data_IF_898789611479
#
_entry.id   IF_898789611479
#
_cell.length_a   1.000
_cell.length_b   1.000
_cell.length_c   1.000
_cell.angle_alpha   90.00
_cell.angle_beta   90.00
_cell.angle_gamma   90.00
#
_symmetry.space_group_name_H-M   'P 1'
#
loop_
_entity.id
_entity.type
_entity.pdbx_description
1 polymer ?
#
# COMPACT_ATOMS: atom_id res chain seq x y z
N UNK A 1 8.33 11.73 3.75
CA UNK A 1 7.30 13.11 3.72
C UNK A 1 8.01 14.01 2.42
N UNK A 2 6.77 14.18 1.99
CA UNK A 2 7.07 14.83 0.22
C UNK A 2 7.75 15.95 0.36
N UNK A 3 8.55 16.63 1.04
CA UNK A 3 9.42 17.35 1.57
C UNK A 3 10.89 17.27 0.69
N UNK A 4 11.08 15.77 0.87
CA UNK A 4 12.37 15.22 0.20
C UNK A 4 12.57 15.29 -1.08
N UNK A 5 11.12 15.17 -1.86
CA UNK A 5 11.15 15.00 -3.21
C UNK A 5 11.33 16.75 -3.44
N UNK A 6 11.56 17.95 -2.69
CA UNK A 6 12.47 18.75 -3.25
C UNK A 6 13.81 18.78 -3.61
N UNK A 7 14.32 18.26 -3.48
CA UNK A 7 15.68 18.52 -3.62
C UNK A 7 15.92 19.13 -5.22
N UNK A 8 16.90 20.19 -5.15
CA UNK A 8 17.38 20.90 -6.42
C UNK A 8 17.54 19.99 -6.89
N UNK A 9 17.62 19.32 -8.28
CA UNK A 9 17.96 18.90 -9.46
C UNK A 9 17.53 17.02 -9.70
N UNK A 10 15.80 16.43 -8.93
CA UNK A 10 15.78 15.52 -9.52
C UNK A 10 15.29 15.28 -10.79
N UNK A 11 15.60 14.25 -11.30
CA UNK A 11 14.96 14.03 -12.51
C UNK A 11 14.07 12.56 -13.00
N UNK A 12 14.69 11.50 -11.77
CA UNK A 12 14.32 10.58 -11.67
C UNK A 12 12.70 10.60 -11.47
N UNK A 13 11.50 9.58 -11.83
CA UNK A 13 10.29 9.45 -11.37
C UNK A 13 9.92 10.06 -10.02
N UNK A 14 9.08 10.19 -9.78
CA UNK A 14 7.93 10.75 -8.09
C UNK A 14 8.10 9.55 -7.11
N UNK A 15 8.80 9.59 -6.15
CA UNK A 15 8.95 8.55 -5.34
C UNK A 15 7.70 8.89 -4.34
N UNK A 16 6.87 8.15 -4.69
CA UNK A 16 5.00 8.33 -3.34
C UNK A 16 4.89 7.15 -2.85
N UNK A 17 5.94 6.20 -2.07
CA UNK A 17 5.62 4.89 -1.96
C UNK A 17 5.11 5.25 -0.59
N UNK A 18 5.58 5.80 0.41
CA UNK A 18 4.75 6.08 1.51
C UNK A 18 3.38 6.98 1.64
N UNK A 19 2.99 7.90 0.44
CA UNK A 19 1.67 8.26 0.33
C UNK A 19 0.55 7.21 -0.22
N UNK A 20 1.01 6.00 -1.36
CA UNK A 20 0.90 5.07 -1.86
C UNK A 20 0.02 4.13 -0.65
N UNK A 21 1.00 3.97 0.35
CA UNK A 21 0.97 2.91 1.43
C UNK A 21 -0.19 3.58 2.51
N UNK A 22 -0.04 5.09 2.54
CA UNK A 22 -1.10 5.90 3.23
C UNK A 22 -2.51 6.05 2.60
N UNK A 23 -2.52 5.86 1.45
CA UNK A 23 -3.65 5.66 0.73
C UNK A 23 -4.37 4.64 0.39
N UNK A 24 -3.59 3.23 0.42
CA UNK A 24 -3.94 2.09 1.08
C UNK A 24 -4.82 1.62 2.21
N UNK A 25 -4.18 2.41 3.41
CA UNK A 25 -4.72 2.21 4.45
C UNK A 25 -6.21 3.03 4.41
N UNK A 26 -6.18 4.22 4.22
CA UNK A 26 -7.34 4.97 4.08
C UNK A 26 -8.27 4.14 3.22
N UNK A 27 -8.11 3.96 2.78
CA UNK A 27 -8.77 2.70 1.56
C UNK A 27 -9.62 1.31 2.58
N UNK A 28 -8.72 0.87 2.90
CA UNK A 28 -8.74 -0.15 3.81
C UNK A 28 -9.63 -0.44 4.99
N UNK A 29 -9.38 1.35 5.90
CA UNK A 29 -10.07 1.62 7.43
C UNK A 29 -11.82 1.80 6.39
N UNK A 30 -11.90 2.74 5.48
CA UNK A 30 -12.80 2.82 4.69
C UNK A 30 -13.63 2.05 4.64
N UNK A 31 -13.25 0.57 4.04
CA UNK A 31 -14.24 -0.29 3.20
C UNK A 31 -14.51 -1.52 4.58
N UNK A 32 -13.98 -1.13 5.94
CA UNK A 32 -14.07 -1.79 6.74
C UNK A 32 -15.07 -1.52 7.76
N UNK A 33 -14.88 0.09 8.06
CA UNK A 33 -15.82 0.58 8.84
C UNK A 33 -17.31 1.34 8.11
N UNK A 34 -17.48 1.43 7.20
CA UNK A 34 -18.72 1.57 6.80
C UNK A 34 -19.52 0.55 5.71
N UNK A 35 -20.84 0.56 6.56
CA UNK A 35 -21.72 -0.58 5.50
C UNK A 35 -21.96 -0.04 4.65
N UNK A 36 -22.24 1.25 4.41
CA UNK A 36 -22.57 2.34 2.95
C UNK A 36 -22.18 3.27 3.23
N UNK A 37 -22.28 3.71 2.58
CA UNK A 37 -22.11 5.77 2.29
C UNK A 37 -22.70 6.76 3.88
N UNK A 38 -21.49 7.24 4.43
CA UNK A 38 -22.18 8.03 6.02
C UNK A 38 -22.42 6.73 7.11
N UNK A 39 -22.69 5.65 6.64
CA UNK A 39 -23.27 4.94 7.89
C UNK A 39 -22.03 3.70 8.36
N UNK A 40 -21.58 3.79 9.16
CA UNK A 40 -20.66 3.34 10.39
C UNK A 40 -21.02 2.28 10.27
N UNK A 41 -20.45 1.06 10.21
CA UNK A 41 -20.39 -0.35 10.64
C UNK A 41 -20.74 -0.30 12.21
N UNK A 42 -21.25 -1.26 13.06
CA UNK A 42 -21.87 -1.71 14.40
C UNK A 42 -19.58 -2.55 14.70
N UNK A 43 -19.00 -2.95 14.01
CA UNK A 43 -18.11 -3.64 14.13
C UNK A 43 -16.80 -3.24 13.67
N UNK A 44 -15.86 -2.42 13.89
CA UNK A 44 -15.15 -1.72 13.54
C UNK A 44 -14.09 -2.31 13.41
N UNK A 45 -13.65 -3.57 12.56
CA UNK A 45 -11.97 -4.14 12.14
C UNK A 45 -10.87 -2.76 12.27
N UNK A 46 -9.88 -3.20 13.08
CA UNK A 46 -8.21 -1.87 12.91
C UNK A 46 -8.92 -0.43 13.95
N UNK A 47 -10.01 -0.47 14.69
CA UNK A 47 -10.60 0.19 15.60
C UNK A 47 -9.40 0.88 16.22
N UNK A 48 -8.41 0.00 16.91
CA UNK A 48 -7.38 0.46 18.18
C UNK A 48 -6.30 0.94 16.92
N UNK A 49 -6.32 1.34 15.60
CA UNK A 49 -5.15 1.96 15.10
C UNK A 49 -5.54 3.54 15.30
N UNK A 50 -7.05 4.24 15.64
CA UNK A 50 -6.76 5.43 15.85
C UNK A 50 -6.85 5.98 17.37
N UNK A 51 -6.86 4.78 18.74
CA UNK A 51 -6.89 5.33 19.35
C UNK A 51 -5.40 5.04 20.06
N UNK A 52 -4.83 3.93 19.68
CA UNK A 52 -3.44 3.64 20.41
C UNK A 52 -2.27 4.42 19.57
N UNK A 53 -0.95 4.82 20.28
CA UNK A 53 0.38 5.04 20.02
C UNK A 53 0.95 4.76 18.91
N UNK A 54 2.07 5.39 18.41
CA UNK A 54 3.00 5.07 17.29
C UNK A 54 3.37 3.41 16.94
N UNK A 55 4.01 3.34 18.30
CA UNK A 55 4.72 1.83 18.57
C UNK A 55 3.72 0.56 18.52
N UNK A 56 2.17 0.54 18.64
CA UNK A 56 1.48 -0.06 18.47
C UNK A 56 0.75 -0.14 17.26
N UNK A 57 0.95 0.61 16.32
CA UNK A 57 0.51 1.17 15.08
C UNK A 57 1.61 0.51 14.41
N UNK A 58 2.67 0.57 14.54
CA UNK A 58 3.73 -0.22 13.64
C UNK A 58 3.87 -1.33 13.60
N UNK A 59 3.56 -2.04 15.24
CA UNK A 59 3.64 -3.54 15.21
C UNK A 59 2.27 -4.33 14.38
N UNK A 60 1.30 -3.59 14.56
CA UNK A 60 0.17 -4.17 14.20
C UNK A 60 0.08 -3.96 12.70
N UNK A 61 0.77 -2.78 11.82
CA UNK A 61 0.53 -3.32 10.92
C UNK A 61 2.04 -3.57 9.86
N UNK A 62 2.69 -4.27 10.57
CA UNK A 62 3.66 -4.94 10.66
C UNK A 62 3.22 -6.66 10.88
N UNK A 63 2.30 -7.13 11.69
CA UNK A 63 1.74 -8.17 11.90
C UNK A 63 0.78 -8.36 10.48
N UNK A 64 0.00 -6.93 10.36
CA UNK A 64 -0.92 -6.92 8.94
C UNK A 64 0.03 -7.88 7.84
N UNK A 65 0.75 -7.08 7.88
CA UNK A 65 1.72 -7.01 6.28
C UNK A 65 2.23 -8.54 5.91
N UNK A 66 2.66 -9.48 6.99
CA UNK A 66 3.24 -10.40 7.45
C UNK A 66 2.10 -11.64 7.88
N UNK A 67 1.06 -11.33 7.67
CA UNK A 67 0.01 -12.30 7.79
C UNK A 67 0.00 -12.74 6.79
N UNK A 68 0.57 -13.98 6.49
CA UNK A 68 0.22 -15.34 5.15
C UNK A 68 -1.90 -15.16 4.58
N UNK A 69 -2.02 -16.02 5.96
CA UNK A 69 -3.57 -16.17 5.83
C UNK A 69 -4.54 -15.03 5.78
N UNK A 70 -4.01 -13.89 5.71
CA UNK A 70 -4.93 -12.40 5.43
C UNK A 70 -5.72 -12.49 4.13
N UNK A 71 -7.29 -12.84 4.01
CA UNK A 71 -7.72 -12.09 2.96
C UNK A 71 -8.90 -10.97 3.21
N UNK A 72 -8.58 -10.70 2.34
CA UNK A 72 -9.18 -9.12 1.58
C UNK A 72 -11.15 -9.63 2.23
N UNK A 73 -11.79 -8.94 3.27
CA UNK A 73 -13.02 -9.22 2.89
C UNK A 73 -13.60 -7.85 3.40
N UNK A 74 -13.83 -6.95 2.64
CA UNK A 74 -14.46 -5.65 3.01
C UNK A 74 -15.88 -5.57 3.13
N UNK A 75 -16.23 -4.82 3.42
CA UNK A 75 -18.17 -4.54 3.65
C UNK A 75 -18.99 -5.44 2.43
N UNK A 76 -20.37 -5.71 2.36
CA UNK A 76 -21.02 -5.85 1.41
C UNK A 76 -21.00 -4.85 0.46
N UNK A 77 -21.21 -3.76 0.76
CA UNK A 77 -21.54 -2.59 0.00
C UNK A 77 -20.17 -2.25 -0.78
N UNK A 78 -18.98 -2.31 -0.19
CA UNK A 78 -17.51 -2.06 -1.07
C UNK A 78 -16.62 -3.70 -1.37
N UNK A 79 -17.69 -4.60 -1.35
CA UNK A 79 -17.42 -5.63 -2.19
C UNK A 79 -16.42 -5.68 -3.71
N UNK A 80 -16.45 -4.68 -4.39
CA UNK A 80 -15.61 -4.51 -4.92
C UNK A 80 -13.99 -4.02 -5.15
N UNK A 81 -13.99 -3.42 -3.80
CA UNK A 81 -12.40 -3.30 -3.59
C UNK A 81 -11.61 -4.50 -2.98
N UNK A 82 -12.44 -5.26 -2.44
CA UNK A 82 -11.67 -6.75 -2.46
C UNK A 82 -10.18 -7.03 -3.26
N UNK A 83 -10.41 -7.10 -4.41
CA UNK A 83 -9.13 -7.55 -5.31
C UNK A 83 -7.86 -6.05 -5.54
N UNK A 84 -8.48 -5.00 -5.05
CA UNK A 84 -7.53 -4.05 -4.78
C UNK A 84 -6.70 -4.31 -3.76
N UNK A 85 -7.52 -4.34 -2.63
CA UNK A 85 -7.30 -4.36 -0.67
C UNK A 85 -6.36 -5.32 -1.14
N UNK A 86 -6.14 -6.88 -1.54
CA UNK A 86 -5.49 -8.11 -1.49
C UNK A 86 -4.59 -7.85 -2.46
N UNK A 87 -4.45 -7.06 -3.97
CA UNK A 87 -3.08 -6.89 -4.70
C UNK A 87 -2.46 -6.05 -4.19
N UNK A 88 -2.89 -4.55 -3.12
CA UNK A 88 -1.60 -3.90 -3.35
C UNK A 88 -0.91 -4.35 -1.48
N UNK A 89 -2.17 -5.09 -0.81
CA UNK A 89 -1.04 -5.38 0.35
C UNK A 89 -0.14 -6.84 0.24
N UNK A 90 -0.57 -7.93 -1.19
CA UNK A 90 0.54 -8.53 -1.68
C UNK A 90 1.55 -7.94 -1.84
N UNK A 91 1.28 -7.21 -2.96
CA UNK A 91 2.74 -5.84 -3.25
C UNK A 91 3.67 -5.58 -1.75
N UNK A 92 3.15 -4.85 -0.86
CA UNK A 92 3.58 -3.91 0.37
C UNK A 92 4.73 -5.52 0.88
N UNK A 93 3.81 -6.40 1.05
CA UNK A 93 3.98 -8.11 2.03
C UNK A 93 5.32 -8.48 0.87
N UNK A 94 5.20 -8.31 -0.22
CA UNK A 94 6.01 -9.06 -1.06
C UNK A 94 7.60 -7.95 -1.31
N UNK A 95 6.87 -6.55 -0.87
CA UNK A 95 8.57 -5.62 -0.92
C UNK A 95 9.02 -5.90 0.66
N UNK A 96 8.22 -5.68 1.86
CA UNK A 96 8.55 -5.96 3.29
C UNK A 96 9.60 -7.31 3.25
N UNK A 97 9.48 -8.45 2.47
CA UNK A 97 10.41 -9.83 2.69
C UNK A 97 11.10 -9.75 1.43
N UNK A 98 11.17 -9.15 0.62
CA UNK A 98 12.59 -8.54 -0.21
C UNK A 98 13.59 -7.96 0.56
N UNK A 99 13.03 -6.33 1.13
CA UNK A 99 13.87 -5.62 1.69
C UNK A 99 14.56 -6.78 2.95
N UNK A 100 13.68 -6.96 4.14
CA UNK A 100 14.11 -8.40 4.76
C UNK A 100 15.62 -9.18 4.18
N UNK A 101 15.25 -9.54 3.09
CA UNK A 101 16.33 -10.76 2.52
C UNK A 101 17.50 -9.91 1.75
N UNK A 102 17.28 -8.42 2.19
CA UNK A 102 18.28 -7.90 0.99
C UNK A 102 18.71 -7.34 2.49
N UNK A 103 18.27 -6.99 3.47
CA UNK A 103 19.53 -6.38 5.14
C UNK A 103 20.00 -7.72 5.13
N UNK A 104 19.58 -8.87 5.43
CA UNK A 104 20.13 -10.33 5.44
C UNK A 104 21.90 -9.97 4.63
N UNK A 105 21.59 -10.25 3.33
CA UNK A 105 22.77 -10.30 2.35
C UNK A 105 23.65 -8.95 2.68
N UNK A 106 23.04 -7.74 3.05
CA UNK A 106 23.61 -6.32 3.44
C UNK A 106 24.78 -6.84 4.70
N UNK A 107 24.11 -7.44 5.52
CA UNK A 107 25.33 -7.53 6.87
C UNK A 107 26.22 -8.79 6.71
N UNK A 108 26.69 -9.55 5.13
CA UNK A 108 27.49 -10.84 5.12
C UNK A 108 28.40 -9.12 3.73
N UNK A 109 27.89 -9.09 3.24
CA UNK A 109 28.84 -8.20 2.35
C UNK A 109 28.93 -6.87 2.67
N UNK A 110 28.73 -6.16 3.30
CA UNK A 110 29.19 -5.06 3.74
C UNK A 110 28.41 -3.59 3.15
N UNK A 111 27.27 -3.86 2.01
CA UNK A 111 26.82 -3.18 1.52
C UNK A 111 25.10 -3.44 1.20
N UNK A 112 24.30 -2.03 1.07
CA UNK A 112 22.91 -2.44 0.75
C UNK A 112 22.90 -1.73 -0.63
N UNK A 113 22.28 -2.51 -1.05
CA UNK A 113 21.95 -2.53 -2.66
C UNK A 113 20.39 -2.37 -3.17
N UNK A 114 19.64 -2.49 -2.25
CA UNK A 114 17.86 -2.55 -2.36
C UNK A 114 17.52 -1.11 -2.18
N UNK A 115 16.19 -0.87 -3.26
CA UNK A 115 15.73 0.29 -3.73
C UNK A 115 14.57 0.34 -2.27
N UNK A 116 14.81 1.06 -1.23
CA UNK A 116 13.89 1.22 -0.02
C UNK A 116 13.07 2.31 -0.84
N UNK A 117 13.34 3.01 -1.54
CA UNK A 117 12.16 4.07 -2.09
C UNK A 117 10.79 3.24 -2.45
N UNK A 118 10.99 2.38 -3.64
CA UNK A 118 10.15 0.94 -3.87
C UNK A 118 9.93 -0.16 -4.07
N UNK A 119 10.45 -0.28 -2.62
CA UNK A 119 10.19 -1.50 -2.04
C UNK A 119 10.86 -3.04 -3.40
N UNK A 120 12.04 -2.13 -3.82
CA UNK A 120 12.72 -3.19 -4.94
C UNK A 120 11.76 -3.44 -6.46
N UNK A 121 11.13 -2.35 -6.24
CA UNK A 121 10.24 -2.31 -7.79
C UNK A 121 8.95 -2.65 -7.24
N UNK A 122 9.07 -3.39 -5.93
CA UNK A 122 7.37 -4.35 -5.74
C UNK A 122 6.17 -3.52 -5.23
N UNK A 123 6.83 -2.03 -4.99
CA UNK A 123 5.46 -0.80 -4.57
C UNK A 123 5.93 0.34 -5.20
N UNK A 124 5.85 0.83 -6.20
CA UNK A 124 6.12 1.91 -6.93
C UNK A 124 4.64 2.67 -7.38
N UNK A 125 4.67 3.61 -8.01
CA UNK A 125 3.61 4.59 -9.07
C UNK A 125 3.15 3.33 -10.06
N UNK A 126 4.23 2.89 -10.75
CA UNK A 126 4.14 2.20 -11.76
C UNK A 126 2.85 0.53 -11.33
N UNK A 127 3.69 0.15 -10.22
CA UNK A 127 2.70 -1.23 -9.46
C UNK A 127 1.11 -0.51 -8.86
N UNK A 128 1.01 0.60 -8.50
CA UNK A 128 -0.18 1.43 -8.24
C UNK A 128 -1.48 1.11 -9.28
N UNK A 129 -0.66 2.27 -10.04
CA UNK A 129 -1.58 2.05 -11.31
C UNK A 129 -1.55 1.04 -12.08
N UNK A 130 -0.99 -0.06 -11.83
CA UNK A 130 -1.35 -1.30 -12.74
C UNK A 130 -2.78 -1.98 -11.97
N UNK A 131 -2.76 -1.62 -10.94
CA UNK A 131 -3.78 -2.08 -9.96
C UNK A 131 -4.84 -1.08 -9.98
N UNK A 132 -5.07 -0.23 -9.61
CA UNK A 132 -6.16 0.88 -9.84
C UNK A 132 -6.98 1.13 -11.08
N UNK A 133 -5.92 0.95 -12.36
CA UNK A 133 -6.26 0.92 -13.87
C UNK A 133 -7.90 0.23 -13.41
N UNK A 134 -7.65 -0.79 -13.13
CA UNK A 134 -9.11 -1.75 -12.89
C UNK A 134 -9.91 -1.77 -11.96
N UNK A 135 -11.08 -1.84 -11.71
CA UNK A 135 -11.84 -1.84 -10.34
C UNK A 135 -13.12 -2.92 -10.98
N UNK A 136 -13.48 -3.51 -10.04
CA UNK A 136 -14.38 -4.65 -10.37
C UNK A 136 -14.07 -5.42 -11.54
N UNK A 137 -13.23 -5.53 -12.06
CA UNK A 137 -12.67 -6.51 -13.05
C UNK A 137 -12.74 -5.53 -15.11
N UNK A 138 -13.02 -4.10 -14.44
CA UNK A 138 -13.72 -3.15 -15.43
C UNK A 138 -12.63 -2.00 -15.44
N UNK A 139 -11.97 -1.57 -16.66
CA UNK A 139 -10.79 -0.86 -17.08
C UNK A 139 -11.50 0.88 -16.72
N UNK A 140 -10.87 1.17 -15.67
CA UNK A 140 -11.30 2.38 -15.43
C UNK A 140 -10.96 3.96 -16.62
N UNK A 141 -11.84 4.56 -16.62
CA UNK A 141 -11.79 6.03 -17.44
C UNK A 141 -10.08 6.75 -17.20
N UNK A 142 -9.20 6.64 -17.77
CA UNK A 142 -7.86 7.63 -17.99
C UNK A 142 -8.26 9.22 -18.57
N UNK A 143 -8.57 9.94 -17.82
CA UNK A 143 -8.93 11.35 -18.25
C UNK A 143 -7.38 11.61 -19.09
N UNK A 144 -6.77 11.44 -18.98
CA UNK A 144 -4.89 11.99 -19.24
C UNK A 144 -4.32 10.67 -20.16
N UNK A 145 -4.29 10.42 -21.67
CA UNK A 145 -3.79 9.27 -21.67
C UNK A 145 -2.47 9.48 -22.08
N UNK A 146 -1.90 10.56 -21.51
CA UNK A 146 -0.21 10.69 -22.15
C UNK A 146 0.86 10.18 -20.68
N UNK A 147 -0.33 9.51 -19.93
CA UNK A 147 0.69 8.44 -18.82
C UNK A 147 0.65 7.21 -19.15
N UNK A 148 0.00 6.87 -19.90
CA UNK A 148 0.02 5.61 -20.05
C UNK A 148 1.01 5.12 -20.67
N UNK A 149 1.90 4.58 -19.38
CA UNK A 149 3.45 4.14 -19.52
C UNK A 149 3.52 2.58 -20.10
N UNK A 150 3.85 2.72 -21.17
CA UNK A 150 4.38 1.02 -22.06
C UNK A 150 4.61 0.04 -20.98
#
# INVERSE_FOLDING_TARGET
>A
MAHEQQRTGWTGPLHYRHDLESLFYVILLLVYHYDCFGVKAEKLEFVKWFTEGDDFIYKEKYVFLHQYSWLAAPRPFFAAFRQWLQTIRDSLMAGFLAEGVAVVKARVEGQMTFDLETLGDNFSYKTMFRVIRNFNEEALVTRNPKWQIA
#
